data_IF_150890376684
#
_entry.id   IF_150890376684
#
_cell.length_a   1.000
_cell.length_b   1.000
_cell.length_c   1.000
_cell.angle_alpha   90.00
_cell.angle_beta   90.00
_cell.angle_gamma   90.00
#
_symmetry.space_group_name_H-M   'P 1'
#
loop_
_entity.id
_entity.type
_entity.pdbx_description
1 polymer ?
#
# COMPACT_ATOMS: atom_id res chain seq x y z
N UNK A 1 -15.01 1.66 -12.68
CA UNK A 1 -14.93 2.92 -11.93
C UNK A 1 -14.52 4.01 -12.67
N UNK A 2 -15.08 5.55 -12.67
CA UNK A 2 -14.31 6.27 -13.31
C UNK A 2 -13.45 7.00 -12.41
N UNK A 3 -11.52 6.78 -12.89
CA UNK A 3 -10.51 7.07 -11.85
C UNK A 3 -10.39 8.20 -12.00
N UNK A 4 -10.90 9.03 -12.96
CA UNK A 4 -11.07 10.37 -13.75
C UNK A 4 -11.98 11.49 -12.91
N UNK A 5 -11.94 12.56 -12.12
CA UNK A 5 -12.55 13.50 -11.18
C UNK A 5 -12.51 14.50 -12.13
N UNK A 6 -13.86 14.27 -13.04
CA UNK A 6 -13.85 15.87 -13.88
C UNK A 6 -14.46 17.14 -13.48
N UNK A 7 -14.18 18.11 -13.36
CA UNK A 7 -14.52 19.23 -12.42
C UNK A 7 -14.86 20.19 -13.16
N UNK A 8 -15.73 21.15 -13.65
CA UNK A 8 -16.35 21.96 -14.63
C UNK A 8 -16.78 23.12 -13.86
N UNK A 9 -16.29 24.59 -14.25
CA UNK A 9 -16.33 26.09 -14.46
C UNK A 9 -17.07 26.73 -15.80
N UNK A 10 -17.56 27.65 -15.45
CA UNK A 10 -18.25 29.07 -16.28
C UNK A 10 -16.76 29.39 -17.21
N UNK A 11 -15.89 29.19 -16.17
CA UNK A 11 -14.41 29.56 -16.61
C UNK A 11 -13.35 28.48 -17.26
N UNK A 12 -13.78 27.47 -16.76
CA UNK A 12 -12.86 26.06 -17.91
C UNK A 12 -13.15 24.85 -16.90
N UNK A 13 -12.66 23.95 -16.82
CA UNK A 13 -12.44 22.38 -16.48
C UNK A 13 -11.00 21.97 -16.19
N UNK A 14 -11.35 20.81 -15.76
CA UNK A 14 -10.15 20.39 -14.48
C UNK A 14 -10.12 18.98 -14.50
N UNK A 15 -8.98 17.80 -14.59
CA UNK A 15 -9.38 16.46 -14.70
C UNK A 15 -8.37 16.02 -13.68
N UNK A 16 -8.63 15.43 -12.91
CA UNK A 16 -7.70 14.54 -11.95
C UNK A 16 -7.67 13.31 -11.83
N UNK A 17 -6.89 12.42 -12.55
CA UNK A 17 -6.78 10.93 -11.97
C UNK A 17 -6.73 10.51 -10.80
N UNK A 18 -7.24 9.86 -10.21
CA UNK A 18 -7.50 9.78 -8.78
C UNK A 18 -6.37 8.68 -7.84
N UNK A 19 -6.31 7.48 -8.59
CA UNK A 19 -5.18 6.98 -8.00
C UNK A 19 -3.78 7.36 -8.03
N UNK A 20 -3.63 8.52 -8.92
CA UNK A 20 -2.21 9.35 -8.94
C UNK A 20 -2.11 10.08 -8.14
N UNK A 21 -3.38 10.94 -7.57
CA UNK A 21 -3.63 12.13 -6.58
C UNK A 21 -3.57 11.64 -5.15
N UNK A 22 -4.19 10.22 -5.33
CA UNK A 22 -4.45 9.80 -3.58
C UNK A 22 -3.51 8.68 -3.45
N UNK A 23 -3.52 8.70 -1.70
CA UNK A 23 -3.81 9.68 -1.05
C UNK A 23 -2.88 11.00 -0.95
N UNK A 24 -3.51 12.14 -0.69
CA UNK A 24 -2.60 13.58 -0.67
C UNK A 24 -2.25 14.17 0.76
N UNK A 25 -1.74 14.96 0.51
CA UNK A 25 -1.74 16.02 1.79
C UNK A 25 -3.13 16.79 2.37
N UNK A 26 -3.52 17.16 3.41
CA UNK A 26 -4.45 17.69 3.74
C UNK A 26 -4.68 19.01 3.03
N UNK A 27 -3.54 20.10 3.00
CA UNK A 27 -3.68 20.86 1.51
C UNK A 27 -4.30 20.84 0.44
N UNK A 28 -3.71 19.94 -0.23
CA UNK A 28 -4.25 19.15 -1.39
C UNK A 28 -5.48 19.27 -1.46
N UNK A 29 -6.02 18.40 -0.34
CA UNK A 29 -7.36 17.82 -0.76
C UNK A 29 -8.17 18.69 -0.13
N UNK A 30 -8.38 19.96 1.04
CA UNK A 30 -8.80 20.65 0.92
C UNK A 30 -8.93 22.05 -0.16
N UNK A 31 -7.77 21.99 -1.02
CA UNK A 31 -8.00 23.16 -1.91
C UNK A 31 -8.71 22.10 -3.32
N UNK A 32 -8.48 20.76 -3.34
CA UNK A 32 -9.68 20.40 -4.13
C UNK A 32 -11.47 20.33 -3.97
N UNK A 33 -11.33 20.36 -2.53
CA UNK A 33 -12.51 20.24 -2.25
C UNK A 33 -13.24 21.51 -2.19
N UNK A 34 -12.65 22.83 -2.38
CA UNK A 34 -12.82 24.31 -2.39
C UNK A 34 -12.99 23.94 -3.95
N UNK A 35 -12.06 23.42 -4.75
CA UNK A 35 -12.40 23.44 -6.52
C UNK A 35 -14.02 23.00 -6.84
N UNK A 36 -13.95 21.59 -6.02
CA UNK A 36 -15.25 20.71 -6.17
C UNK A 36 -16.47 21.49 -5.89
N UNK A 37 -16.84 22.42 -4.88
CA UNK A 37 -17.63 23.31 -4.26
C UNK A 37 -17.98 24.75 -5.17
N UNK A 38 -16.96 25.13 -6.12
CA UNK A 38 -17.20 25.71 -7.34
C UNK A 38 -17.80 25.41 -8.31
N UNK A 39 -18.21 24.08 -8.45
CA UNK A 39 -19.19 23.58 -9.90
C UNK A 39 -20.48 23.33 -8.89
N UNK A 40 -21.05 24.40 -8.95
CA UNK A 40 -22.60 24.06 -8.08
C UNK A 40 -23.41 23.05 -8.82
N UNK A 41 -23.65 23.20 -9.67
CA UNK A 41 -24.31 22.00 -10.39
C UNK A 41 -23.74 20.40 -9.69
N UNK A 42 -21.90 20.22 -10.12
CA UNK A 42 -22.09 18.66 -9.98
C UNK A 42 -21.24 18.46 -8.65
N UNK A 43 -20.99 19.44 -7.68
CA UNK A 43 -20.55 19.04 -6.45
C UNK A 43 -20.41 17.75 -5.81
N UNK A 44 -22.05 17.98 -5.71
CA UNK A 44 -22.59 16.77 -4.88
C UNK A 44 -22.11 15.07 -5.39
N UNK A 45 -22.42 15.36 -6.56
CA UNK A 45 -21.87 14.10 -7.62
C UNK A 45 -20.51 13.89 -7.54
N UNK A 46 -19.77 15.16 -7.77
CA UNK A 46 -18.25 14.87 -7.58
C UNK A 46 -17.27 13.77 -6.13
N UNK A 47 -18.24 15.19 -5.02
CA UNK A 47 -17.86 14.34 -4.01
C UNK A 47 -18.08 12.81 -3.39
N UNK A 48 -19.24 12.85 -3.64
CA UNK A 48 -20.01 10.93 -3.94
C UNK A 48 -19.21 10.35 -4.97
N UNK A 49 -18.41 10.68 -6.07
CA UNK A 49 -17.68 9.82 -6.68
C UNK A 49 -16.12 10.27 -5.84
N UNK A 50 -15.87 11.04 -5.25
CA UNK A 50 -14.47 10.60 -4.15
C UNK A 50 -14.45 10.05 -3.06
N UNK A 51 -15.75 9.68 -2.75
CA UNK A 51 -16.33 8.87 -1.46
C UNK A 51 -16.36 7.32 -1.76
N UNK A 52 -16.67 7.11 -3.15
CA UNK A 52 -17.00 5.61 -3.48
C UNK A 52 -15.56 5.69 -3.88
N UNK A 53 -14.97 6.12 -4.65
CA UNK A 53 -13.19 6.21 -4.79
C UNK A 53 -12.57 5.14 -3.59
N UNK A 54 -12.67 6.47 -2.18
CA UNK A 54 -12.44 6.07 -1.36
C UNK A 54 -12.68 4.37 -0.56
N UNK A 55 -13.99 4.28 -0.51
CA UNK A 55 -14.81 3.04 -0.16
C UNK A 55 -14.08 1.79 -1.18
N UNK A 56 -13.90 2.71 -2.39
CA UNK A 56 -13.38 1.51 -3.57
C UNK A 56 -11.62 0.58 -2.90
N UNK A 57 -10.84 1.55 -2.67
CA UNK A 57 -9.28 1.65 -2.23
C UNK A 57 -9.52 0.31 -0.93
N UNK A 58 -10.43 1.05 0.03
CA UNK A 58 -9.85 0.59 1.61
C UNK A 58 -9.87 -0.82 1.41
N UNK A 59 -10.70 -2.22 0.92
CA UNK A 59 -10.38 -3.23 0.71
C UNK A 59 -9.52 -4.21 -0.34
N UNK A 60 -8.82 -2.73 -1.25
CA UNK A 60 -7.82 -3.32 -1.92
C UNK A 60 -6.57 -3.11 -0.97
N UNK A 61 -6.36 -2.19 -0.02
CA UNK A 61 -5.52 -1.76 0.88
C UNK A 61 -5.41 -2.90 2.01
N UNK A 62 -6.34 -3.36 2.55
CA UNK A 62 -6.68 -4.73 3.12
C UNK A 62 -6.09 -5.54 2.38
N UNK A 63 -5.95 -6.04 1.50
CA UNK A 63 -6.08 -7.43 1.05
C UNK A 63 -4.22 -7.37 0.36
N UNK A 64 -4.00 -6.39 0.39
CA UNK A 64 -2.19 -5.84 0.06
C UNK A 64 -1.22 -6.35 1.44
N UNK A 65 -2.41 -5.25 2.64
CA UNK A 65 -1.82 -5.32 4.30
C UNK A 65 -1.65 -6.74 4.73
N UNK A 66 -2.75 -7.63 4.37
CA UNK A 66 -2.30 -9.22 4.84
C UNK A 66 -1.82 -10.19 3.64
N UNK A 67 -1.56 -9.55 2.25
CA UNK A 67 -0.85 -10.71 1.54
C UNK A 67 0.38 -10.35 1.76
N UNK A 68 0.78 -9.42 2.04
CA UNK A 68 1.90 -8.54 2.16
C UNK A 68 2.53 -9.32 3.63
N UNK A 69 1.61 -9.19 4.64
CA UNK A 69 1.79 -9.58 5.79
C UNK A 69 2.64 -11.06 5.95
N UNK A 70 1.69 -11.90 5.49
CA UNK A 70 1.53 -12.90 4.85
C UNK A 70 3.29 -13.54 4.63
N UNK A 71 3.04 -12.79 3.74
CA UNK A 71 4.79 -12.86 2.97
C UNK A 71 5.98 -12.79 4.00
N UNK A 72 5.78 -11.39 4.28
CA UNK A 72 6.68 -10.80 5.33
C UNK A 72 7.22 -12.28 6.39
N UNK A 73 6.26 -13.01 6.77
CA UNK A 73 6.41 -13.92 8.02
C UNK A 73 7.01 -15.20 6.95
N UNK A 74 6.45 -15.52 6.04
CA UNK A 74 7.02 -16.54 5.41
C UNK A 74 8.87 -16.22 4.69
N UNK A 75 9.15 -15.26 4.22
CA UNK A 75 10.39 -14.68 4.74
C UNK A 75 11.16 -14.91 5.84
N UNK A 76 10.86 -14.07 6.47
CA UNK A 76 11.27 -14.34 8.15
C UNK A 76 11.59 -15.84 8.54
N UNK A 77 10.36 -16.69 8.55
CA UNK A 77 11.09 -18.59 8.52
C UNK A 77 11.79 -19.02 7.99
N UNK A 78 11.83 -18.44 6.79
CA UNK A 78 13.32 -18.89 5.40
C UNK A 78 14.22 -18.40 5.99
N UNK A 79 14.30 -17.28 6.24
CA UNK A 79 15.79 -16.41 6.92
C UNK A 79 16.28 -16.61 7.87
N UNK A 80 15.34 -17.32 8.86
CA UNK A 80 15.74 -18.88 9.82
C UNK A 80 16.26 -19.56 9.99
N UNK A 81 15.56 -20.41 8.98
CA UNK A 81 15.80 -21.51 8.66
C UNK A 81 17.60 -22.02 7.91
N UNK A 82 17.39 -21.09 6.72
CA UNK A 82 19.07 -20.97 6.39
C UNK A 82 19.86 -20.21 7.53
N UNK A 83 19.59 -19.74 8.40
CA UNK A 83 20.38 -19.18 9.15
C UNK A 83 20.97 -19.69 10.39
N UNK A 84 20.01 -21.01 10.85
CA UNK A 84 19.94 -21.57 11.33
C UNK A 84 20.57 -22.81 11.11
N UNK A 85 20.93 -23.66 9.57
CA UNK A 85 21.40 -24.35 9.23
C UNK A 85 22.71 -23.96 8.97
N UNK A 86 23.32 -22.71 8.37
CA UNK A 86 24.43 -22.09 8.44
C UNK A 86 25.09 -22.28 9.92
N UNK A 87 24.46 -21.85 11.18
CA UNK A 87 25.25 -22.09 12.46
C UNK A 87 25.49 -23.53 12.63
N UNK A 88 24.56 -24.41 12.05
CA UNK A 88 24.96 -26.22 12.76
C UNK A 88 25.64 -26.67 11.52
N UNK A 89 26.40 -25.62 10.72
CA UNK A 89 26.86 -26.29 9.30
C UNK A 89 26.75 -27.57 8.60
N UNK A 90 25.60 -27.91 8.96
CA UNK A 90 24.76 -29.57 8.22
C UNK A 90 23.79 -28.95 7.58
N UNK A 91 23.70 -30.06 6.92
CA UNK A 91 22.27 -30.09 5.80
C UNK A 91 20.82 -30.56 6.42
N UNK A 92 19.95 -30.39 6.12
CA UNK A 92 18.87 -30.86 6.86
C UNK A 92 18.75 -31.95 7.11
N UNK A 93 19.74 -32.78 6.18
CA UNK A 93 19.79 -34.13 6.40
C UNK A 93 21.01 -35.03 7.24
N UNK A 94 21.44 -33.64 7.66
CA UNK A 94 23.03 -33.85 8.95
C UNK A 94 24.06 -34.14 8.18
N UNK A 95 24.30 -34.32 6.73
CA UNK A 95 25.58 -34.03 6.15
C UNK A 95 26.38 -32.65 6.31
N UNK A 96 27.73 -32.47 6.80
CA UNK A 96 28.01 -31.35 6.60
C UNK A 96 28.42 -30.52 5.46
N UNK A 97 27.97 -28.98 5.56
CA UNK A 97 28.08 -28.00 4.70
C UNK A 97 29.27 -27.56 3.63
N UNK A 98 29.08 -28.07 1.97
CA UNK A 98 30.21 -27.57 1.28
C UNK A 98 30.61 -25.99 1.42
N UNK A 99 32.05 -25.70 0.97
CA UNK A 99 31.86 -24.11 0.80
C UNK A 99 30.85 -23.35 0.09
N UNK A 100 30.76 -24.08 -0.99
CA UNK A 100 29.47 -23.41 -2.38
C UNK A 100 28.15 -23.81 -1.90
N UNK A 101 27.70 -24.27 -0.33
CA UNK A 101 26.40 -24.47 0.09
C UNK A 101 26.55 -23.61 0.89
N UNK A 102 27.53 -23.26 1.63
CA UNK A 102 27.58 -22.19 2.98
C UNK A 102 27.18 -20.67 1.83
N UNK A 103 28.26 -20.25 0.80
CA UNK A 103 27.83 -19.46 0.14
C UNK A 103 26.61 -18.93 -0.25
N UNK A 104 26.02 -19.85 -1.15
CA UNK A 104 24.41 -19.59 -1.66
C UNK A 104 23.94 -19.84 -0.26
N UNK A 105 23.75 -20.56 1.10
CA UNK A 105 22.62 -20.20 1.79
C UNK A 105 23.00 -18.95 2.27
N UNK A 106 24.00 -18.02 2.54
CA UNK A 106 24.56 -17.11 2.76
C UNK A 106 23.71 -16.15 2.05
N UNK A 107 23.59 -16.41 0.61
CA UNK A 107 22.85 -15.54 -0.15
C UNK A 107 21.71 -15.77 -0.14
N UNK A 108 20.90 -16.68 0.20
CA UNK A 108 19.80 -17.06 0.32
C UNK A 108 18.86 -16.60 1.48
N UNK A 109 19.54 -16.71 2.39
CA UNK A 109 18.92 -15.97 4.10
C UNK A 109 19.30 -14.56 3.82
N UNK A 110 19.76 -13.81 3.08
CA UNK A 110 20.19 -12.82 2.77
C UNK A 110 19.31 -11.71 1.68
N UNK A 111 18.93 -12.57 0.75
CA UNK A 111 17.57 -12.40 -0.09
C UNK A 111 16.24 -12.55 0.34
N UNK A 112 16.20 -13.78 1.41
CA UNK A 112 14.69 -13.55 2.28
C UNK A 112 14.99 -12.21 2.86
N UNK A 113 15.52 -12.03 3.73
CA UNK A 113 15.90 -11.15 4.50
C UNK A 113 15.58 -9.64 3.98
N UNK A 114 15.81 -9.47 2.97
CA UNK A 114 15.62 -8.57 1.80
C UNK A 114 14.18 -8.11 1.51
N UNK A 115 13.68 -9.76 0.87
CA UNK A 115 12.35 -9.49 0.60
C UNK A 115 11.22 -9.34 1.54
N UNK A 116 11.52 -9.87 2.94
CA UNK A 116 11.01 -9.42 4.72
C UNK A 116 10.67 -8.09 4.05
N UNK A 117 12.42 -7.22 4.43
CA UNK A 117 11.83 -6.05 4.29
C UNK A 117 11.53 -5.03 3.66
N UNK A 118 11.05 -5.36 2.25
CA UNK A 118 9.94 -5.14 1.31
C UNK A 118 9.02 -5.36 1.57
N UNK A 119 8.51 -6.70 1.71
CA UNK A 119 7.26 -7.12 1.90
C UNK A 119 6.27 -6.02 3.48
N UNK A 120 7.69 -5.86 4.66
CA UNK A 120 7.21 -5.08 5.74
C UNK A 120 6.94 -3.76 5.42
N UNK A 121 7.44 -2.99 3.97
CA UNK A 121 7.21 -1.81 3.94
C UNK A 121 6.02 -1.52 3.26
N UNK A 122 5.57 -2.81 1.97
CA UNK A 122 4.13 -1.95 1.15
C UNK A 122 3.16 -2.30 2.21
N UNK A 123 3.17 -3.76 3.09
CA UNK A 123 2.22 -3.62 4.28
C UNK A 123 2.08 -2.33 5.21
N UNK A 124 2.75 -1.81 5.39
CA UNK A 124 3.10 -0.41 6.39
C UNK A 124 2.43 0.77 5.23
N UNK A 125 2.69 0.70 4.76
CA UNK A 125 2.38 1.46 3.15
C UNK A 125 0.71 1.55 3.01
N UNK A 126 0.37 0.09 2.59
CA UNK A 126 -0.97 -0.40 2.36
C UNK A 126 -1.77 0.04 3.70
N UNK A 127 -1.21 -0.26 4.91
CA UNK A 127 -1.91 0.41 6.25
C UNK A 127 -2.40 1.81 6.37
N UNK A 128 -1.15 2.78 6.16
CA UNK A 128 -1.52 4.19 5.64
C UNK A 128 -1.99 4.40 5.23
N UNK A 129 -2.30 3.79 3.89
CA UNK A 129 -3.48 4.31 2.78
C UNK A 129 -4.93 4.33 2.88
N UNK A 130 -4.90 2.90 3.93
CA UNK A 130 -6.16 2.50 4.25
C UNK A 130 -6.52 3.59 5.43
N UNK A 131 -5.83 3.91 6.70
CA UNK A 131 -5.75 4.85 7.19
C UNK A 131 -6.64 6.09 6.72
N UNK A 132 -5.56 6.18 5.80
CA UNK A 132 -5.85 7.96 5.08
C UNK A 132 -7.28 7.81 4.97
N UNK A 133 -7.78 6.72 3.67
CA UNK A 133 -9.08 6.54 3.02
C UNK A 133 -10.33 6.52 4.05
N UNK A 134 -10.04 5.77 5.07
CA UNK A 134 -11.03 5.97 6.21
C UNK A 134 -11.54 6.98 6.96
N UNK A 135 -10.59 8.21 7.44
CA UNK A 135 -10.24 9.28 7.76
C UNK A 135 -10.89 10.50 7.23
N UNK A 136 -10.83 10.13 6.15
CA UNK A 136 -11.15 11.23 4.91
C UNK A 136 -12.52 10.70 3.98
N UNK A 137 -13.18 9.90 4.79
CA UNK A 137 -14.78 9.34 4.70
C UNK A 137 -15.94 9.98 5.77
N UNK A 138 -14.89 9.84 6.85
CA UNK A 138 -15.89 10.04 7.70
C UNK A 138 -16.48 11.37 8.23
N UNK A 139 -15.56 12.68 7.11
CA UNK A 139 -15.65 14.01 7.50
C UNK A 139 -16.82 14.57 6.27
N UNK A 140 -17.42 13.82 6.18
CA UNK A 140 -18.90 14.04 5.41
C UNK A 140 -20.22 14.47 5.96
N UNK A 141 -20.22 14.14 7.33
CA UNK A 141 -21.18 15.02 8.56
C UNK A 141 -20.81 15.42 9.15
N UNK A 142 -21.17 16.87 9.88
CA UNK A 142 -20.87 17.89 10.45
C UNK A 142 -20.23 19.35 9.86
N UNK A 143 -20.58 20.15 9.19
CA UNK A 143 -21.95 21.05 9.70
C UNK A 143 -22.64 21.63 8.13
#
# INVERSE_FOLDING_TARGET
MNNILSIQWSSGHMAIYMPAFFPCTAGKLNKLKKYIAMDVEHAEALLKQMQAFFQERIPECEEVFQREGKAYWNYQDKAADYEHQLADGKTPVGLPLTKEQKKDWKKYAKDCAASARACKRTALQAKKQKEWFEAHLEGGTEE
#
